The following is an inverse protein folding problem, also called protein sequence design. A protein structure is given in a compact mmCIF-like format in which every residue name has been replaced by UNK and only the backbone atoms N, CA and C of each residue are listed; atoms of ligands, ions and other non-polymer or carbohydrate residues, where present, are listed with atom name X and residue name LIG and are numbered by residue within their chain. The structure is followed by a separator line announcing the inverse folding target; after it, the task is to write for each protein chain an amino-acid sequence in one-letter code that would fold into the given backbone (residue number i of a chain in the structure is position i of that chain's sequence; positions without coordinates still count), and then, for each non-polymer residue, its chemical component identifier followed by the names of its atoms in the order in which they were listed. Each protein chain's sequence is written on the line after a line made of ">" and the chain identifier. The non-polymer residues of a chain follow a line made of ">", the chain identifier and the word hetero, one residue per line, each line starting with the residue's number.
data_IF_978465125096
#
_entry.id   IF_978465125096
#
_cell.length_a   1.000
_cell.length_b   1.000
_cell.length_c   1.000
_cell.angle_alpha   90.00
_cell.angle_beta   90.00
_cell.angle_gamma   90.00
#
_symmetry.space_group_name_H-M   'P 1'
#
loop_
_entity.id
_entity.type
_entity.pdbx_description
1 polymer ?
#
# COMPACT_ATOMS: atom_id res chain seq x y z
N UNK A 1 -29.26 0.92 -17.77
CA UNK A 1 -27.90 1.44 -18.72
C UNK A 1 -28.18 0.84 -20.34
N UNK A 2 -28.15 -0.52 -20.62
CA UNK A 2 -27.89 -0.70 -21.78
C UNK A 2 -29.20 0.07 -22.99
N UNK A 3 -30.14 -0.39 -22.11
CA UNK A 3 -31.24 -0.17 -22.88
C UNK A 3 -31.56 1.43 -23.41
N UNK A 4 -30.67 2.11 -22.17
CA UNK A 4 -31.39 3.84 -22.32
C UNK A 4 -30.20 4.35 -22.98
N UNK A 5 -28.99 3.81 -23.20
CA UNK A 5 -27.50 4.59 -24.05
C UNK A 5 -27.50 3.12 -24.84
N UNK A 6 -27.83 2.64 -25.93
CA UNK A 6 -27.69 1.77 -26.34
C UNK A 6 -26.15 1.77 -27.21
N UNK A 7 -25.82 3.04 -27.89
CA UNK A 7 -24.50 3.78 -28.58
C UNK A 7 -23.26 4.01 -28.00
N UNK A 8 -23.50 3.43 -26.38
CA UNK A 8 -22.36 3.84 -25.79
C UNK A 8 -21.80 2.40 -25.30
N UNK A 9 -20.46 2.48 -25.27
CA UNK A 9 -20.11 1.02 -24.26
C UNK A 9 -20.23 1.07 -23.26
N UNK A 10 -21.10 -0.43 -22.58
CA UNK A 10 -21.45 -0.21 -21.55
C UNK A 10 -20.90 -0.27 -20.75
N UNK A 11 -19.04 -0.95 -20.82
CA UNK A 11 -18.25 -0.63 -19.39
C UNK A 11 -17.68 0.77 -19.31
N UNK A 12 -17.89 1.25 -20.49
CA UNK A 12 -17.21 2.94 -20.04
C UNK A 12 -18.07 3.71 -18.93
N UNK A 13 -19.45 3.18 -19.87
CA UNK A 13 -20.80 4.04 -18.50
C UNK A 13 -20.45 3.38 -17.48
N UNK A 14 -20.19 2.39 -17.21
CA UNK A 14 -19.95 1.18 -15.47
C UNK A 14 -18.63 1.89 -14.81
N UNK A 15 -17.51 2.22 -15.67
CA UNK A 15 -16.74 3.28 -14.99
C UNK A 15 -16.76 4.11 -15.08
N UNK A 16 -17.46 5.13 -15.42
CA UNK A 16 -18.26 6.20 -15.66
C UNK A 16 -19.10 6.67 -13.88
N UNK A 17 -19.69 5.12 -14.12
CA UNK A 17 -20.84 5.44 -12.76
C UNK A 17 -20.02 5.34 -11.32
N UNK A 18 -18.57 4.59 -11.64
CA UNK A 18 -17.67 4.12 -10.36
C UNK A 18 -16.78 5.53 -9.77
N UNK A 19 -16.31 6.62 -11.32
CA UNK A 19 -16.20 7.31 -10.91
C UNK A 19 -16.66 8.54 -11.17
N UNK A 20 -17.90 8.84 -10.59
CA UNK A 20 -18.63 10.10 -10.34
C UNK A 20 -19.53 10.02 -9.07
N UNK A 21 -19.73 8.30 -9.03
CA UNK A 21 -20.50 8.19 -7.29
C UNK A 21 -19.60 7.65 -5.96
N UNK A 22 -19.93 8.01 -5.24
CA UNK A 22 -19.45 7.28 -4.04
C UNK A 22 -20.06 6.30 -4.19
N UNK A 23 -19.39 5.35 -4.28
CA UNK A 23 -19.91 3.36 -4.15
C UNK A 23 -19.08 2.62 -3.31
N UNK A 24 -19.66 1.87 -2.57
CA UNK A 24 -19.02 0.79 -1.89
C UNK A 24 -19.32 -0.89 -2.51
N UNK A 25 -18.40 -1.89 -2.54
CA UNK A 25 -18.55 -3.03 -2.70
C UNK A 25 -19.28 -3.78 -1.70
N UNK A 26 -20.02 -3.98 -2.17
CA UNK A 26 -20.91 -4.90 -1.27
C UNK A 26 -20.19 -6.85 -1.04
N UNK A 27 -20.48 -7.02 0.17
CA UNK A 27 -19.88 -8.64 0.37
C UNK A 27 -21.32 -9.57 -0.20
N UNK A 28 -20.78 -11.00 -0.71
CA UNK A 28 -20.07 -11.21 -1.26
C UNK A 28 -18.89 -10.38 -2.33
N UNK A 29 -17.71 -9.84 -2.72
CA UNK A 29 -17.57 -9.31 -3.43
C UNK A 29 -16.40 -9.93 -4.31
N UNK A 30 -16.75 -11.46 -4.27
CA UNK A 30 -15.23 -12.60 -4.31
C UNK A 30 -14.96 -12.75 -2.74
N UNK A 31 -14.31 -13.90 -2.81
CA UNK A 31 -13.60 -13.93 -1.84
C UNK A 31 -12.13 -14.36 -1.95
N UNK A 32 -10.97 -14.73 -0.99
CA UNK A 32 -9.88 -15.00 -0.80
C UNK A 32 -9.77 -15.84 -1.80
N UNK A 33 -9.09 -16.53 -2.64
CA UNK A 33 -9.19 -17.27 -3.38
C UNK A 33 -10.39 -17.92 -4.71
N UNK A 34 -11.17 -16.69 -4.65
CA UNK A 34 -12.52 -16.78 -5.75
C UNK A 34 -13.26 -15.77 -6.08
N UNK A 35 -12.83 -15.60 -7.34
CA UNK A 35 -13.45 -14.75 -8.22
C UNK A 35 -15.14 -14.74 -7.99
N UNK A 36 -15.93 -13.55 -8.06
CA UNK A 36 -17.07 -13.38 -7.83
C UNK A 36 -17.44 -12.29 -8.62
N UNK A 37 -18.97 -11.95 -8.15
CA UNK A 37 -19.61 -10.69 -9.03
C UNK A 37 -18.85 -9.33 -8.46
N UNK A 38 -19.01 -8.25 -8.67
CA UNK A 38 -18.25 -7.13 -7.91
C UNK A 38 -19.41 -6.22 -7.94
N UNK A 39 -20.66 -6.43 -7.06
CA UNK A 39 -21.80 -5.53 -6.78
C UNK A 39 -21.42 -4.38 -6.10
N UNK A 40 -21.99 -3.03 -6.69
CA UNK A 40 -21.99 -2.12 -5.93
C UNK A 40 -23.44 -1.58 -5.57
N UNK A 41 -22.94 -0.65 -4.25
CA UNK A 41 -24.24 0.05 -4.13
C UNK A 41 -23.98 1.60 -3.63
N UNK A 42 -24.30 2.58 -3.60
CA UNK A 42 -24.23 3.74 -2.87
C UNK A 42 -23.34 3.93 -1.47
N UNK A 43 -22.63 4.63 -1.55
CA UNK A 43 -21.86 4.86 -0.09
C UNK A 43 -22.85 5.41 0.91
N UNK A 44 -23.71 6.03 0.46
CA UNK A 44 -24.27 7.10 1.72
C UNK A 44 -25.80 5.71 2.17
N UNK A 45 -26.14 4.95 1.10
CA UNK A 45 -26.95 4.03 1.68
C UNK A 45 -26.81 2.94 2.31
N UNK A 46 -25.23 2.61 2.06
CA UNK A 46 -24.70 1.25 2.90
C UNK A 46 -24.10 1.82 4.05
N UNK A 47 -23.59 3.27 4.53
CA UNK A 47 -23.34 3.56 5.44
C UNK A 47 -24.19 3.86 6.71
N UNK A 48 -25.65 4.37 5.77
CA UNK A 48 -26.61 5.14 6.28
C UNK A 48 -26.64 6.62 7.15
N UNK A 49 -25.73 6.85 5.51
CA UNK A 49 -25.56 8.68 6.17
C UNK A 49 -25.12 9.68 5.22
N UNK A 50 -25.41 10.72 4.54
CA UNK A 50 -25.60 11.52 3.52
C UNK A 50 -24.04 11.64 3.24
N UNK A 51 -23.27 12.00 2.17
CA UNK A 51 -22.01 12.13 1.70
C UNK A 51 -21.99 13.55 1.87
N UNK A 52 -20.69 14.05 2.29
CA UNK A 52 -20.26 15.30 1.97
C UNK A 52 -20.60 16.12 0.96
N UNK A 53 -21.23 16.90 0.67
CA UNK A 53 -21.63 17.79 -0.59
C UNK A 53 -19.97 18.25 -0.73
N UNK A 54 -18.92 18.89 -0.31
CA UNK A 54 -18.01 19.30 -0.69
C UNK A 54 -16.43 18.53 0.25
N UNK A 55 -15.62 18.36 -0.85
CA UNK A 55 -14.09 17.38 0.18
C UNK A 55 -14.09 18.22 1.34
N UNK A 56 -13.29 17.25 1.85
CA UNK A 56 -13.10 17.68 3.44
C UNK A 56 -11.36 17.54 3.17
N UNK A 57 -10.69 18.17 2.51
CA UNK A 57 -9.39 18.06 1.99
C UNK A 57 -8.25 18.22 3.57
N UNK A 58 -8.89 18.77 4.63
CA UNK A 58 -7.83 18.86 5.89
C UNK A 58 -7.88 17.66 6.45
N UNK A 59 -9.05 17.20 6.39
CA UNK A 59 -9.46 15.58 7.07
C UNK A 59 -8.74 14.64 6.26
N UNK A 60 -8.23 14.98 5.12
CA UNK A 60 -7.74 13.64 4.22
C UNK A 60 -5.99 13.70 4.75
N UNK A 61 -5.64 15.15 4.36
CA UNK A 61 -4.27 15.39 4.84
C UNK A 61 -3.80 15.14 6.37
N UNK A 62 -5.04 14.88 7.73
CA UNK A 62 -4.20 14.02 8.43
C UNK A 62 -4.91 13.04 8.58
N UNK A 63 -5.65 12.68 8.22
CA UNK A 63 -5.38 10.94 8.23
C UNK A 63 -4.82 10.60 7.05
N UNK A 64 -3.65 10.92 6.20
CA UNK A 64 -2.55 10.63 5.55
C UNK A 64 -1.52 10.85 6.29
N UNK A 65 -1.08 11.99 7.29
CA UNK A 65 -0.27 12.05 8.13
C UNK A 65 -0.51 10.79 9.23
N UNK A 66 -1.35 10.80 9.77
CA UNK A 66 -1.44 9.39 10.58
C UNK A 66 -0.90 8.22 10.16
N UNK A 67 -1.42 7.97 8.98
CA UNK A 67 -0.86 6.65 7.89
C UNK A 67 0.55 7.01 7.66
N UNK A 68 1.35 8.46 7.29
CA UNK A 68 2.31 7.85 6.51
C UNK A 68 3.15 9.25 6.90
N UNK A 69 3.39 9.87 8.09
CA UNK A 69 3.86 10.97 8.27
C UNK A 69 5.37 10.26 8.84
N UNK A 70 6.27 11.46 8.99
CA UNK A 70 6.21 12.68 8.78
C UNK A 70 6.63 12.72 6.99
N UNK A 71 6.03 13.74 6.51
CA UNK A 71 5.63 13.75 4.88
C UNK A 71 5.38 15.71 4.55
N UNK A 72 6.21 15.28 3.27
CA UNK A 72 5.92 16.89 3.05
C UNK A 72 4.72 17.22 1.87
N UNK A 73 4.33 18.18 1.39
CA UNK A 73 3.23 18.32 0.44
C UNK A 73 3.55 17.46 -0.52
N UNK A 74 4.35 17.78 -1.30
CA UNK A 74 4.28 16.87 -2.59
C UNK A 74 4.16 15.06 -2.38
N UNK A 75 4.76 14.78 -1.30
CA UNK A 75 4.61 13.20 -0.97
C UNK A 75 2.67 12.97 -0.80
N UNK A 76 1.79 14.03 0.24
CA UNK A 76 0.57 13.99 0.04
C UNK A 76 0.10 13.92 -1.74
N UNK A 77 0.59 15.06 -2.46
CA UNK A 77 0.14 15.29 -3.74
C UNK A 77 0.05 13.90 -4.49
N UNK A 78 1.48 13.18 -4.87
CA UNK A 78 1.86 12.22 -5.69
C UNK A 78 0.54 11.02 -4.65
N UNK A 79 0.56 11.09 -3.32
CA UNK A 79 -0.20 9.68 -3.04
C UNK A 79 -1.49 9.66 -3.71
N UNK A 80 -2.30 11.27 -3.06
CA UNK A 80 -4.15 11.70 -3.51
C UNK A 80 -4.51 11.69 -4.91
N UNK A 81 -3.04 12.06 -5.65
CA UNK A 81 -3.26 12.80 -7.12
C UNK A 81 -3.75 14.30 -6.85
N UNK A 82 -4.13 14.59 -5.70
CA UNK A 82 -4.59 16.56 -5.47
C UNK A 82 -3.74 17.53 -5.76
N UNK A 83 -3.41 18.21 -6.14
CA UNK A 83 -3.07 19.24 -7.13
C UNK A 83 -2.86 20.61 -6.05
N UNK A 84 -2.43 21.58 -5.87
CA UNK A 84 -2.06 23.06 -5.45
C UNK A 84 -2.62 22.63 -3.98
N UNK A 85 -1.86 21.63 -3.00
CA UNK A 85 -2.76 21.62 -1.74
C UNK A 85 -1.54 22.46 -0.89
N UNK A 86 -0.85 23.50 -1.16
CA UNK A 86 -0.02 23.85 -0.01
C UNK A 86 -0.75 24.88 0.73
N UNK A 87 -1.61 25.61 0.02
CA UNK A 87 -2.63 26.39 1.00
C UNK A 87 -3.60 25.79 2.12
N UNK A 88 -3.34 23.81 2.26
CA UNK A 88 -4.04 23.47 3.18
C UNK A 88 -3.22 23.18 4.28
N UNK A 89 -2.11 22.60 3.70
CA UNK A 89 -0.80 22.88 4.70
C UNK A 89 -0.65 23.98 5.41
N UNK A 90 -0.06 25.30 4.92
CA UNK A 90 -0.28 26.34 5.40
C UNK A 90 -1.06 26.76 6.66
N UNK A 91 -2.66 26.06 6.24
CA UNK A 91 -3.46 26.44 7.16
C UNK A 91 -3.89 25.57 8.41
N UNK A 92 -3.27 24.35 7.81
CA UNK A 92 -3.00 23.27 8.96
C UNK A 92 -1.73 23.46 10.03
N UNK A 93 -0.73 23.85 9.62
CA UNK A 93 0.42 23.95 9.68
C UNK A 93 0.35 24.52 11.11
N UNK A 94 -0.25 25.41 12.26
CA UNK A 94 -0.15 25.61 13.29
C UNK A 94 -0.50 24.50 14.17
N UNK A 95 -1.13 23.60 13.88
CA UNK A 95 -1.58 22.24 14.54
C UNK A 95 -0.33 21.13 14.53
N UNK A 96 0.54 21.36 13.56
CA UNK A 96 1.12 20.13 12.80
C UNK A 96 2.64 20.30 13.47
N UNK A 97 3.43 19.19 13.79
CA UNK A 97 4.72 19.31 14.02
C UNK A 97 5.96 19.53 12.88
N UNK A 98 6.61 20.06 12.86
CA UNK A 98 7.43 20.44 11.93
C UNK A 98 8.71 19.68 11.90
N UNK A 99 8.78 19.07 10.98
CA UNK A 99 10.54 18.67 10.59
C UNK A 99 11.51 19.02 9.24
N UNK A 100 12.73 18.93 9.81
CA UNK A 100 13.62 19.08 8.38
C UNK A 100 14.20 17.56 8.12
N UNK A 101 14.59 17.24 6.76
CA UNK A 101 15.08 16.06 6.45
C UNK A 101 16.72 16.64 5.92
N UNK A 102 17.61 15.84 5.69
CA UNK A 102 18.92 16.02 5.16
C UNK A 102 18.59 17.35 4.15
N UNK A 103 18.08 17.38 3.12
CA UNK A 103 17.90 18.14 2.08
C UNK A 103 17.79 19.44 2.75
N UNK A 104 16.69 19.39 3.85
CA UNK A 104 16.01 20.68 4.36
C UNK A 104 14.58 20.67 4.15
N UNK A 105 14.33 19.61 3.26
CA UNK A 105 12.67 19.90 3.01
C UNK A 105 12.12 19.82 4.71
N UNK A 106 10.97 20.63 4.64
CA UNK A 106 10.00 20.49 5.74
C UNK A 106 8.86 19.44 5.26
N UNK A 107 9.04 18.68 6.29
CA UNK A 107 8.27 17.58 6.92
C UNK A 107 7.24 17.88 7.67
N UNK A 108 5.74 17.66 8.12
CA UNK A 108 4.91 17.71 8.64
C UNK A 108 4.30 16.27 9.05
N UNK A 109 3.69 16.22 10.13
CA UNK A 109 3.24 15.26 11.36
C UNK A 109 2.17 15.74 12.45
N UNK A 110 1.43 14.70 12.70
CA UNK A 110 0.49 15.02 13.79
C UNK A 110 1.37 15.26 15.15
N UNK A 111 0.80 16.04 16.44
CA UNK A 111 1.22 16.35 17.42
C UNK A 111 1.24 15.07 17.88
N UNK A 112 0.51 14.24 18.21
CA UNK A 112 0.64 12.86 19.03
C UNK A 112 1.46 11.73 18.25
N UNK A 113 1.87 11.74 17.17
CA UNK A 113 2.63 10.86 16.43
C UNK A 113 3.92 10.42 16.88
N UNK A 114 4.41 9.07 17.03
CA UNK A 114 5.39 8.91 17.71
C UNK A 114 6.52 8.40 16.28
N UNK A 115 7.91 9.04 17.09
CA UNK A 115 8.99 8.83 16.08
C UNK A 115 9.26 7.67 16.97
N UNK A 116 9.57 6.89 16.02
CA UNK A 116 10.50 5.31 17.30
C UNK A 116 11.90 6.42 17.09
N UNK A 117 13.20 5.54 18.15
CA UNK A 117 14.49 5.76 17.85
C UNK A 117 15.13 5.14 16.77
N UNK A 118 16.32 6.01 16.50
CA UNK A 118 16.83 5.70 14.71
C UNK A 118 17.56 4.54 15.20
N UNK A 119 18.04 3.88 16.55
CA UNK A 119 18.48 2.88 16.83
C UNK A 119 17.64 1.81 16.87
N UNK A 120 16.25 2.03 16.90
CA UNK A 120 15.07 0.88 17.11
C UNK A 120 15.15 -0.31 15.49
N UNK A 121 15.52 -1.61 16.03
CA UNK A 121 16.09 -2.55 14.59
C UNK A 121 14.64 -2.42 13.56
N UNK A 122 14.83 -2.11 12.34
CA UNK A 122 13.72 -2.56 11.66
C UNK A 122 13.11 -3.83 11.20
N UNK A 123 12.56 -4.64 12.03
CA UNK A 123 12.41 -6.35 11.34
C UNK A 123 12.39 -6.38 10.08
N UNK A 124 12.60 -7.56 9.69
CA UNK A 124 12.35 -8.22 8.47
C UNK A 124 10.53 -8.68 8.60
N UNK A 125 9.89 -7.62 6.94
CA UNK A 125 9.23 -7.63 6.93
C UNK A 125 8.52 -8.45 5.31
N UNK A 126 7.52 -9.67 4.94
CA UNK A 126 6.65 -10.20 4.06
C UNK A 126 6.11 -9.08 3.67
N UNK A 127 6.10 -8.02 2.58
CA UNK A 127 4.71 -7.07 2.46
C UNK A 127 4.25 -7.15 1.29
N UNK A 128 2.51 -7.67 0.99
CA UNK A 128 2.27 -7.78 -0.08
C UNK A 128 2.48 -7.32 -1.13
N UNK A 129 2.06 -7.19 -2.74
CA UNK A 129 1.69 -6.51 -3.93
C UNK A 129 1.24 -5.20 -3.40
N UNK A 130 1.54 -4.09 -3.95
CA UNK A 130 1.09 -3.01 -3.91
C UNK A 130 0.97 -1.95 -2.59
N UNK A 131 1.71 -2.57 -1.30
CA UNK A 131 1.94 -1.90 -0.27
C UNK A 131 2.49 -0.43 -0.56
N UNK A 132 1.45 0.11 0.62
CA UNK A 132 1.43 1.70 0.86
C UNK A 132 2.48 1.95 1.17
N UNK A 133 3.69 1.19 1.99
CA UNK A 133 5.37 1.94 2.24
C UNK A 133 5.78 2.26 0.94
N UNK A 134 5.69 1.61 0.12
CA UNK A 134 6.46 2.11 -1.67
C UNK A 134 5.71 2.47 -2.50
N UNK A 135 4.18 3.25 -2.18
CA UNK A 135 3.72 4.12 -2.44
C UNK A 135 3.01 5.59 -2.46
N UNK A 136 3.12 5.55 -0.62
CA UNK A 136 2.39 7.10 -0.30
C UNK A 136 3.37 8.34 -0.43
N UNK A 137 4.42 7.79 -0.58
CA UNK A 137 5.37 8.95 -0.73
C UNK A 137 5.79 9.39 -2.01
N UNK A 138 6.32 10.68 -2.43
CA UNK A 138 6.85 10.69 -3.64
C UNK A 138 8.31 10.56 -4.26
N UNK A 139 9.01 10.86 -3.20
CA UNK A 139 10.57 10.33 -2.72
C UNK A 139 10.59 8.61 -1.97
N UNK A 140 10.58 7.67 -3.02
CA UNK A 140 10.29 6.05 -3.04
C UNK A 140 12.16 6.03 -2.29
N UNK A 141 13.09 6.12 -2.12
CA UNK A 141 14.45 5.85 -2.51
C UNK A 141 14.55 5.56 -0.62
N UNK A 142 13.50 6.69 0.26
CA UNK A 142 13.37 5.86 2.01
C UNK A 142 13.42 4.35 1.98
N UNK A 143 12.54 3.72 0.83
CA UNK A 143 12.34 2.66 1.40
C UNK A 143 12.91 1.67 0.15
N UNK A 144 12.91 2.20 -1.50
CA UNK A 144 13.26 1.22 -1.92
C UNK A 144 14.67 2.09 -3.25
N UNK A 145 15.09 1.05 -3.46
CA UNK A 145 16.53 1.85 -3.88
C UNK A 145 15.79 2.06 -5.61
N UNK A 146 16.64 2.93 -6.38
CA UNK A 146 15.38 3.53 -8.04
C UNK A 146 16.15 2.19 -9.27
N UNK A 147 17.66 1.36 -8.26
CA UNK A 147 17.81 0.11 -9.42
C UNK A 147 16.61 -1.11 -8.91
N UNK A 148 16.33 -1.02 -7.29
CA UNK A 148 15.62 -2.36 -7.22
C UNK A 148 14.23 -1.86 -7.53
N UNK A 149 13.66 -0.52 -7.77
CA UNK A 149 12.15 -0.27 -8.03
C UNK A 149 11.80 -0.29 -9.40
N UNK A 150 13.19 -0.65 -10.56
CA UNK A 150 13.12 -1.10 -11.51
C UNK A 150 12.23 -2.45 -12.07
N UNK A 151 12.59 -2.96 -10.78
CA UNK A 151 12.32 -4.59 -10.70
C UNK A 151 11.31 -5.02 -9.91
N UNK A 152 10.99 -3.82 -9.03
CA UNK A 152 9.48 -4.32 -8.46
C UNK A 152 8.34 -3.92 -8.63
N UNK A 153 8.24 -2.77 -9.41
CA UNK A 153 7.39 -1.70 -10.24
C UNK A 153 7.42 -1.96 -11.48
N UNK A 154 6.71 -2.75 -12.36
CA UNK A 154 6.39 -2.67 -13.67
C UNK A 154 5.34 -2.77 -14.27
N UNK A 155 5.08 -1.64 -15.13
CA UNK A 155 4.04 -0.94 -15.47
C UNK A 155 3.01 -0.72 -14.19
N UNK A 156 1.95 -1.03 -14.41
CA UNK A 156 1.02 -0.70 -12.93
C UNK A 156 1.31 -2.01 -12.08
N UNK A 157 2.24 -2.84 -11.90
CA UNK A 157 2.13 -3.88 -10.94
C UNK A 157 3.16 -3.24 -10.02
N UNK A 158 2.88 -3.80 -9.26
CA UNK A 158 4.08 -3.37 -7.31
C UNK A 158 3.89 -4.88 -6.98
N UNK A 159 5.53 -5.65 -7.02
CA UNK A 159 5.29 -7.05 -6.54
C UNK A 159 5.47 -7.09 -5.26
N UNK A 160 5.24 -7.77 -4.75
CA UNK A 160 5.07 -8.65 -3.05
C UNK A 160 6.88 -7.88 -2.82
N UNK A 161 7.48 -7.60 -1.61
CA UNK A 161 8.41 -7.44 -1.24
C UNK A 161 9.10 -7.83 -0.20
N UNK A 162 10.24 -8.44 0.09
CA UNK A 162 11.06 -8.78 1.16
C UNK A 162 12.07 -6.89 1.78
N UNK A 163 11.48 -6.52 3.15
CA UNK A 163 11.92 -5.62 3.57
C UNK A 163 12.88 -6.55 4.65
N UNK A 164 14.54 -5.84 4.38
CA UNK A 164 15.48 -5.85 5.86
C UNK A 164 15.97 -4.65 5.77
N UNK A 165 15.86 -4.32 7.44
CA UNK A 165 15.89 -3.20 7.69
C UNK A 165 15.74 -2.37 7.40
N UNK A 166 14.18 -2.15 7.01
CA UNK A 166 13.43 -0.92 6.71
C UNK A 166 13.40 -0.28 5.12
N UNK A 167 14.25 -1.55 4.70
CA UNK A 167 14.45 -1.49 2.91
C UNK A 167 14.59 -2.52 2.12
N UNK A 168 13.75 -2.51 1.19
CA UNK A 168 13.48 -3.50 0.02
C UNK A 168 14.94 -3.96 -0.24
N UNK A 169 14.90 -5.42 -0.23
CA UNK A 169 16.28 -6.49 -0.71
C UNK A 169 15.43 -7.48 -1.25
N UNK A 170 14.33 -7.80 -1.83
CA UNK A 170 14.31 -8.68 -2.65
C UNK A 170 12.58 -8.77 -2.84
N UNK A 171 12.15 -9.73 -3.48
CA UNK A 171 10.33 -10.02 -4.04
C UNK A 171 10.08 -11.75 -3.69
N UNK A 172 8.52 -11.97 -3.71
CA UNK A 172 8.53 -13.27 -2.81
C UNK A 172 7.19 -13.48 -3.63
N UNK A 173 6.69 -14.49 -4.02
CA UNK A 173 5.39 -15.18 -4.48
C UNK A 173 5.05 -16.41 -3.47
N UNK A 174 3.68 -16.25 -3.24
CA UNK A 174 2.67 -17.13 -2.55
C UNK A 174 1.83 -18.11 -3.69
N UNK A 175 2.29 -19.59 -3.61
CA UNK A 175 1.43 -20.56 -4.40
C UNK A 175 1.47 -21.63 -4.08
N UNK A 176 -0.05 -21.98 -4.04
CA UNK A 176 -0.50 -23.59 -4.04
C UNK A 176 0.27 -24.35 -5.21
N UNK A 177 1.16 -25.50 -4.27
CA UNK A 177 1.39 -26.87 -5.02
C UNK A 177 0.75 -28.08 -4.78
N UNK A 178 0.18 -28.26 -5.30
CA UNK A 178 -0.70 -29.56 -4.95
C UNK A 178 -1.56 -29.28 -3.23
N UNK A 179 -1.26 -30.68 -2.40
CA UNK A 179 -1.50 -29.75 -0.92
C UNK A 179 -0.58 -28.78 -0.26
N UNK A 180 0.42 -28.34 -0.55
CA UNK A 180 1.28 -27.43 -0.06
C UNK A 180 0.99 -26.42 -0.38
N UNK A 181 1.65 -25.30 0.22
CA UNK A 181 1.88 -23.84 -0.30
C UNK A 181 2.89 -23.61 0.07
N UNK A 182 3.72 -23.20 -0.74
CA UNK A 182 5.06 -23.16 -1.55
C UNK A 182 5.43 -21.21 -1.45
N UNK A 183 6.07 -20.56 -0.34
CA UNK A 183 6.55 -18.95 -0.21
C UNK A 183 7.99 -19.41 -1.23
N UNK A 184 7.99 -18.53 -2.28
CA UNK A 184 8.97 -18.22 -2.52
C UNK A 184 9.80 -16.82 -2.63
N UNK A 185 10.72 -16.82 -2.04
CA UNK A 185 11.81 -15.91 -1.58
C UNK A 185 12.33 -15.34 -3.15
N UNK A 186 13.28 -14.03 -3.11
CA UNK A 186 14.31 -13.81 -4.27
C UNK A 186 15.01 -12.87 -3.78
N UNK A 187 15.66 -12.77 -3.11
CA UNK A 187 16.70 -11.72 -2.21
C UNK A 187 17.32 -10.97 -3.40
N UNK A 188 17.63 -9.75 -3.53
CA UNK A 188 18.62 -9.11 -4.41
C UNK A 188 20.37 -9.00 -4.05
N UNK A 189 20.07 -9.86 -3.45
CA UNK A 189 21.67 -9.60 -2.65
C UNK A 189 21.93 -10.69 -1.68
N UNK A 190 22.85 -11.83 -1.28
CA UNK A 190 23.09 -12.63 -0.64
C UNK A 190 23.28 -11.79 0.96
N UNK A 191 21.78 -13.02 2.11
CA UNK A 191 21.46 -12.72 2.93
C UNK A 191 22.17 -13.23 3.93
N UNK A 192 22.47 -11.99 4.84
CA UNK A 192 23.58 -13.14 6.00
C UNK A 192 22.38 -14.16 7.06
N UNK A 193 23.19 -14.34 7.53
CA UNK A 193 22.55 -15.91 8.50
C UNK A 193 21.61 -15.41 9.40
N UNK A 194 21.52 -14.34 9.96
CA UNK A 194 20.67 -13.67 10.99
C UNK A 194 19.37 -13.19 9.91
N UNK A 195 19.32 -12.72 8.61
CA UNK A 195 18.46 -12.15 7.67
C UNK A 195 17.60 -13.36 7.22
N UNK A 196 18.39 -14.56 7.13
CA UNK A 196 17.91 -15.79 6.88
C UNK A 196 17.19 -16.44 7.69
N UNK A 197 17.62 -16.62 9.02
CA UNK A 197 16.98 -16.91 10.06
C UNK A 197 15.30 -16.45 10.57
N UNK A 198 15.83 -14.62 10.09
CA UNK A 198 14.57 -13.65 10.51
C UNK A 198 13.47 -14.20 8.91
N UNK A 199 13.71 -14.00 8.04
CA UNK A 199 13.30 -14.93 6.90
C UNK A 199 12.37 -15.70 6.83
N UNK A 200 13.01 -17.18 7.60
CA UNK A 200 12.46 -18.11 7.75
C UNK A 200 11.61 -18.17 8.95
N UNK A 201 11.19 -17.02 9.68
CA UNK A 201 10.57 -16.55 10.93
C UNK A 201 9.21 -16.64 10.24
N UNK A 202 9.49 -15.44 9.52
CA UNK A 202 8.48 -14.38 9.05
C UNK A 202 7.54 -15.03 7.66
N UNK A 203 8.18 -15.79 7.13
CA UNK A 203 7.48 -16.81 5.99
C UNK A 203 6.76 -18.23 6.35
N UNK A 204 7.30 -18.59 7.38
CA UNK A 204 6.07 -19.24 8.39
C UNK A 204 4.89 -18.89 8.94
N UNK A 205 5.15 -17.45 9.31
CA UNK A 205 4.26 -16.98 10.06
C UNK A 205 3.22 -16.61 9.23
N UNK A 206 3.80 -16.25 7.94
CA UNK A 206 2.53 -15.87 6.48
C UNK A 206 2.53 -16.85 6.52
N UNK A 207 2.55 -18.17 6.19
CA UNK A 207 1.99 -19.65 5.56
C UNK A 207 1.41 -19.94 6.24
N UNK A 208 1.29 -19.58 7.65
CA UNK A 208 0.30 -20.31 9.26
C UNK A 208 -0.79 -19.32 8.77
N UNK A 209 -0.60 -18.18 8.44
CA UNK A 209 -1.82 -17.08 8.49
C UNK A 209 -2.54 -17.07 7.21
N UNK A 210 -2.19 -17.29 6.16
CA UNK A 210 -2.58 -17.56 5.00
C UNK A 210 -3.46 -18.94 4.14
N UNK A 211 -2.64 -19.82 4.83
CA UNK A 211 -2.86 -20.93 4.24
C UNK A 211 -2.76 -22.15 5.73
N UNK A 212 -3.90 -22.03 6.46
CA UNK A 212 -3.37 -22.67 7.77
C UNK A 212 -3.37 -24.42 7.48
N UNK A 213 -4.58 -24.80 7.11
CA UNK A 213 -4.74 -26.35 6.41
C UNK A 213 -3.65 -26.87 5.15
N UNK A 214 -3.11 -25.97 4.93
CA UNK A 214 -1.90 -26.64 4.26
C UNK A 214 -0.57 -26.90 4.94
N UNK A 215 0.04 -28.17 3.99
CA UNK A 215 1.40 -28.16 4.01
C UNK A 215 2.32 -26.96 3.81
N UNK A 216 3.53 -26.23 4.41
CA UNK A 216 4.17 -25.45 3.93
C UNK A 216 5.57 -25.81 3.92
N UNK A 217 6.06 -24.74 2.57
CA UNK A 217 6.96 -25.18 2.44
C UNK A 217 7.60 -23.32 1.82
N UNK A 218 9.09 -22.90 2.42
CA UNK A 218 9.94 -22.14 2.32
C UNK A 218 10.83 -22.03 0.94
N UNK A 219 11.08 -21.71 -0.45
CA UNK A 219 12.08 -21.65 -1.16
C UNK A 219 12.87 -20.94 -1.54
N UNK A 220 13.87 -20.57 -1.39
CA UNK A 220 14.67 -19.37 -1.01
C UNK A 220 15.88 -19.32 -2.72
N UNK A 221 15.48 -18.60 -3.76
CA UNK A 221 16.55 -18.65 -4.33
C UNK A 221 17.60 -17.88 -4.40
N UNK A 222 18.83 -17.80 -5.27
CA UNK A 222 19.98 -17.34 -5.21
C UNK A 222 19.63 -16.01 -5.83
N UNK A 223 20.41 -15.10 -5.43
CA UNK A 223 20.40 -13.53 -5.77
C UNK A 223 20.73 -13.76 -7.79
N UNK A 224 20.57 -13.19 -8.35
CA UNK A 224 21.19 -12.98 -9.80
C UNK A 224 22.25 -11.88 -9.78
#
# INVERSE_FOLDING_TARGET
>A
MAERWPEYPHDALGWSVQALLPLVHRPPNGTWGRRGATPFTLAEEWIGAPMHAEPRVDALVHRYLAGFGPAGVKDFQAWSGLRRTDEVFDRLRPGLRVYRDEAGRELFDLPDAVLPDPDVPAPLRLLPDFDNVLLAHADRTRVISDEYRKRVCVGAAVAPTILVDGHVRGVWTLRRDGAATVLTARPFRALAGAESDALAAEAAALLAFATPDDAHELRVERPE
#
